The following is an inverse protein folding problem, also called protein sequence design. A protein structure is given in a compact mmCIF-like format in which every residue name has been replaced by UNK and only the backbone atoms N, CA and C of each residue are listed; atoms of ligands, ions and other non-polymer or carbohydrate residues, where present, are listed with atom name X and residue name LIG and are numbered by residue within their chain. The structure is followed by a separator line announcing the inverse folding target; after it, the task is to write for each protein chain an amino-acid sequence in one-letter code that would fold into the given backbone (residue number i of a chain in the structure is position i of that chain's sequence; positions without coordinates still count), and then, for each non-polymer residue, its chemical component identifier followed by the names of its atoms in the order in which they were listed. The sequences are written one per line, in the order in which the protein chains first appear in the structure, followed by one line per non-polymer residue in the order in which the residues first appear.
data_IF_924202450158
#
_entry.id   IF_924202450158
#
_cell.length_a   1.000
_cell.length_b   1.000
_cell.length_c   1.000
_cell.angle_alpha   90.00
_cell.angle_beta   90.00
_cell.angle_gamma   90.00
#
_symmetry.space_group_name_H-M   'P 1'
#
loop_
_entity.id
_entity.type
_entity.pdbx_description
1 polymer ?
#
# COMPACT_ATOMS: atom_id res chain seq x y z
N UNK A 1 -69.90 -22.74 -1.36
CA UNK A 1 -68.98 -21.98 -2.40
C UNK A 1 -68.12 -21.23 -1.51
N UNK A 2 -66.60 -21.28 -0.93
CA UNK A 2 -65.59 -21.58 -0.30
C UNK A 2 -64.74 -20.77 -1.04
N UNK A 3 -64.49 -19.64 -1.10
CA UNK A 3 -63.55 -18.76 -1.11
C UNK A 3 -62.03 -19.01 -0.37
N UNK A 4 -61.18 -19.95 -1.04
CA UNK A 4 -59.90 -19.68 -0.49
C UNK A 4 -59.29 -18.55 -0.41
N UNK A 5 -59.25 -17.77 0.50
CA UNK A 5 -57.88 -16.29 0.31
C UNK A 5 -56.52 -17.50 0.47
N UNK A 6 -55.79 -17.33 -0.20
CA UNK A 6 -54.10 -17.10 -0.07
C UNK A 6 -53.86 -15.83 -0.10
N UNK A 7 -53.19 -15.95 1.09
CA UNK A 7 -52.62 -14.49 1.89
C UNK A 7 -51.20 -14.82 1.45
N UNK A 8 -50.90 -14.42 0.34
CA UNK A 8 -49.26 -14.53 -0.16
C UNK A 8 -48.74 -13.50 1.01
N UNK A 9 -47.61 -14.27 2.18
CA UNK A 9 -46.59 -13.29 2.36
C UNK A 9 -45.65 -13.55 1.49
N UNK A 10 -45.14 -11.94 0.99
CA UNK A 10 -43.92 -11.64 0.80
C UNK A 10 -42.74 -11.59 1.46
N UNK A 11 -42.35 -12.42 1.54
CA UNK A 11 -40.55 -12.59 2.55
C UNK A 11 -40.22 -11.40 1.54
N UNK A 12 -39.65 -10.16 1.94
CA UNK A 12 -38.83 -9.53 1.95
C UNK A 12 -37.57 -9.77 2.27
N UNK A 13 -37.22 -10.62 1.38
CA UNK A 13 -35.33 -10.99 1.87
C UNK A 13 -34.54 -9.66 1.27
N UNK A 14 -34.61 -9.07 2.50
CA UNK A 14 -33.55 -8.03 2.80
C UNK A 14 -32.51 -8.69 2.42
N UNK A 15 -32.11 -8.99 1.13
CA UNK A 15 -30.41 -8.63 0.79
C UNK A 15 -29.89 -7.32 1.89
N UNK A 16 -29.17 -7.98 2.83
CA UNK A 16 -28.02 -7.63 3.63
C UNK A 16 -27.23 -7.13 1.97
N UNK A 17 -27.14 -6.05 1.41
CA UNK A 17 -26.05 -5.46 0.86
C UNK A 17 -24.93 -5.03 2.05
N UNK A 18 -23.99 -5.94 2.01
CA UNK A 18 -23.02 -5.82 2.53
C UNK A 18 -22.08 -4.75 2.65
N UNK A 19 -22.09 -3.53 3.37
CA UNK A 19 -21.78 -2.07 2.76
C UNK A 19 -20.26 -2.57 2.53
N UNK A 20 -20.29 -1.69 1.02
CA UNK A 20 -18.88 -2.38 0.41
C UNK A 20 -17.83 -0.81 0.45
N UNK A 21 -16.76 -0.72 0.65
CA UNK A 21 -16.00 0.15 0.87
C UNK A 21 -15.18 0.19 -0.56
N UNK A 22 -14.51 -1.09 -1.23
CA UNK A 22 -14.13 -1.16 -2.41
C UNK A 22 -15.18 -1.97 -3.35
N UNK A 23 -14.49 -2.21 -4.58
CA UNK A 23 -15.30 -2.79 -5.68
C UNK A 23 -14.49 -4.53 -5.71
N UNK A 24 -14.39 -5.41 -5.15
CA UNK A 24 -14.27 -6.67 -5.26
C UNK A 24 -14.56 -7.32 -6.56
N UNK A 25 -13.29 -8.45 -7.41
CA UNK A 25 -12.13 -8.09 -7.41
C UNK A 25 -11.48 -6.90 -7.54
N UNK A 26 -9.99 -6.63 -7.67
CA UNK A 26 -9.24 -5.47 -8.32
C UNK A 26 -9.08 -5.31 -9.41
N UNK A 27 -9.67 -3.78 -9.86
CA UNK A 27 -9.51 -3.51 -11.50
C UNK A 27 -8.52 -3.57 -11.91
N UNK A 28 -7.02 -3.58 -11.24
CA UNK A 28 -5.83 -3.78 -11.65
C UNK A 28 -4.80 -4.31 -10.72
N UNK A 29 -4.16 -4.64 -11.41
CA UNK A 29 -2.93 -6.19 -10.79
C UNK A 29 -1.51 -6.08 -11.71
N UNK A 30 -0.64 -4.98 -10.24
CA UNK A 30 0.66 -5.27 -11.06
C UNK A 30 1.39 -5.75 -10.24
N UNK A 31 2.25 -7.25 -11.01
CA UNK A 31 2.57 -8.67 -9.92
C UNK A 31 4.44 -7.84 -10.54
N UNK A 32 4.62 -7.84 -8.87
CA UNK A 32 6.14 -6.83 -9.23
C UNK A 32 6.95 -8.93 -8.75
N UNK A 33 8.00 -9.18 -8.64
CA UNK A 33 8.67 -10.39 -8.63
C UNK A 33 8.01 -10.73 -7.16
N UNK A 34 8.76 -11.92 -6.75
CA UNK A 34 8.57 -12.68 -5.43
C UNK A 34 8.88 -12.27 -4.58
N UNK A 35 8.40 -11.16 -3.85
CA UNK A 35 8.89 -10.42 -3.03
C UNK A 35 7.64 -9.69 -2.17
N UNK A 36 8.37 -9.36 -0.92
CA UNK A 36 7.26 -8.93 0.14
C UNK A 36 6.90 -7.39 -0.24
N UNK A 37 6.07 -6.86 -0.61
CA UNK A 37 5.57 -5.38 -1.02
C UNK A 37 5.13 -4.46 0.67
N UNK A 38 5.62 -3.75 0.91
CA UNK A 38 6.38 -3.07 1.86
C UNK A 38 5.35 -2.00 2.23
N UNK A 39 5.72 -1.08 0.87
CA UNK A 39 5.07 0.56 0.27
C UNK A 39 5.21 0.58 -1.12
N UNK A 40 4.34 1.47 -1.19
CA UNK A 40 3.46 2.27 -2.34
C UNK A 40 3.69 3.47 -2.10
N UNK A 41 3.90 3.91 -3.66
CA UNK A 41 4.16 5.36 -4.16
C UNK A 41 3.97 6.13 -5.06
N UNK A 42 2.76 6.50 -5.48
CA UNK A 42 2.61 7.38 -6.73
C UNK A 42 3.80 7.83 -6.97
N UNK A 43 4.16 8.37 -8.67
CA UNK A 43 5.08 9.19 -9.02
C UNK A 43 3.94 10.35 -8.62
N UNK A 44 5.05 11.68 -9.03
CA UNK A 44 3.77 13.19 -8.86
C UNK A 44 3.29 13.57 -10.15
N UNK A 45 3.76 12.66 -11.53
CA UNK A 45 2.43 12.71 -12.81
C UNK A 45 1.79 11.77 -12.61
N UNK A 46 1.21 10.82 -12.00
CA UNK A 46 0.67 9.58 -11.71
C UNK A 46 0.60 8.31 -12.77
N UNK A 47 1.96 8.57 -13.62
CA UNK A 47 2.29 7.93 -14.81
C UNK A 47 3.17 6.27 -14.30
N UNK A 48 3.91 6.59 -13.09
CA UNK A 48 4.55 5.16 -12.35
C UNK A 48 4.15 5.25 -11.11
N UNK A 49 3.93 3.66 -10.67
CA UNK A 49 4.11 3.39 -9.25
C UNK A 49 5.50 3.18 -8.61
N UNK A 50 6.17 3.10 -7.72
CA UNK A 50 7.19 2.77 -6.85
C UNK A 50 6.56 1.77 -6.04
N UNK A 51 6.95 0.65 -5.45
CA UNK A 51 7.18 -0.23 -4.69
C UNK A 51 8.17 -0.48 -4.21
N UNK A 52 8.11 -0.61 -3.19
CA UNK A 52 8.65 -0.75 -1.78
C UNK A 52 9.21 -2.18 -1.72
N UNK A 53 10.01 -2.90 -1.12
CA UNK A 53 9.86 -4.21 -1.06
C UNK A 53 11.49 -4.59 -0.05
N UNK A 54 11.71 -5.58 0.32
CA UNK A 54 12.95 -6.25 1.00
C UNK A 54 14.07 -6.00 0.41
N UNK A 55 13.87 -5.84 -0.74
CA UNK A 55 15.62 -5.58 -1.58
C UNK A 55 15.76 -4.39 -1.93
N UNK A 56 14.71 -3.02 -1.66
CA UNK A 56 15.11 -1.95 -1.90
C UNK A 56 13.62 -1.27 -3.26
N UNK A 57 13.45 -1.12 -4.30
CA UNK A 57 12.34 -0.38 -4.47
C UNK A 57 12.24 -0.68 -6.38
N UNK A 58 11.31 -1.21 -6.67
CA UNK A 58 10.99 -1.50 -8.06
C UNK A 58 10.31 -0.07 -8.30
N UNK A 59 10.53 0.34 -9.71
CA UNK A 59 9.33 1.90 -10.20
C UNK A 59 9.17 0.86 -11.51
N UNK A 60 7.36 0.74 -11.22
CA UNK A 60 6.71 -0.19 -12.44
C UNK A 60 5.67 1.28 -13.45
N UNK A 61 5.92 1.41 -14.55
CA UNK A 61 4.99 1.91 -15.39
C UNK A 61 3.31 1.41 -14.63
N UNK A 62 2.40 2.68 -14.54
CA UNK A 62 1.07 2.38 -13.90
C UNK A 62 0.57 1.78 -15.20
N UNK A 63 0.48 1.78 -16.42
CA UNK A 63 -0.60 1.45 -17.34
C UNK A 63 -0.39 -0.22 -17.53
N UNK A 64 1.16 -0.23 -17.48
CA UNK A 64 1.41 -1.71 -18.74
C UNK A 64 1.78 -2.51 -17.27
N UNK A 65 2.18 -1.81 -16.40
CA UNK A 65 2.61 -2.91 -15.08
C UNK A 65 3.99 -3.83 -15.23
N UNK A 66 5.09 -2.76 -16.33
CA UNK A 66 6.18 -3.16 -16.37
C UNK A 66 7.18 -2.67 -15.51
N UNK A 67 8.04 -3.14 -15.14
CA UNK A 67 10.19 -2.68 -14.68
C UNK A 67 10.15 -1.55 -15.36
N UNK A 68 10.33 -0.72 -15.09
CA UNK A 68 11.08 0.62 -15.59
C UNK A 68 12.33 0.77 -15.10
N UNK A 69 12.71 0.91 -13.47
CA UNK A 69 13.73 0.70 -13.33
C UNK A 69 13.76 0.07 -11.90
N UNK A 70 14.98 -0.43 -11.29
CA UNK A 70 15.10 -1.37 -10.13
C UNK A 70 15.86 -0.15 -9.00
N UNK A 71 16.39 -0.24 -8.38
CA UNK A 71 16.55 0.91 -7.12
C UNK A 71 17.10 -0.19 -5.53
N UNK A 72 18.65 -0.75 -6.30
CA UNK A 72 18.44 -1.47 -4.91
C UNK A 72 19.28 -0.83 -3.86
N UNK A 73 18.68 -1.26 -2.71
CA UNK A 73 19.18 -0.67 -1.20
C UNK A 73 20.52 -1.70 -0.60
N UNK A 74 21.12 -1.24 -0.50
CA UNK A 74 22.48 -2.45 0.51
C UNK A 74 22.82 -1.65 1.71
N UNK A 75 22.66 -0.73 2.01
CA UNK A 75 22.72 0.23 3.33
C UNK A 75 22.73 -0.08 4.33
N UNK A 76 23.52 0.50 5.34
CA UNK A 76 22.98 -0.10 6.52
C UNK A 76 22.86 -1.53 7.53
N UNK A 77 23.33 -2.45 6.86
CA UNK A 77 23.63 -3.80 7.03
C UNK A 77 22.36 -4.34 6.27
N UNK A 78 21.32 -3.60 5.75
CA UNK A 78 19.82 -3.98 5.21
C UNK A 78 19.87 -3.93 3.80
N UNK A 79 18.87 -4.69 3.25
CA UNK A 79 17.92 -4.35 2.13
C UNK A 79 16.99 -3.47 2.07
N UNK A 80 15.86 -3.35 2.98
CA UNK A 80 15.10 -2.78 3.85
C UNK A 80 14.73 -1.35 3.30
N UNK A 81 14.12 -0.80 2.41
CA UNK A 81 14.11 0.43 1.94
C UNK A 81 12.77 0.78 3.37
N UNK A 82 13.44 1.51 4.53
CA UNK A 82 11.86 2.40 5.56
C UNK A 82 10.95 3.20 5.13
N UNK A 83 11.49 3.87 3.81
CA UNK A 83 10.64 4.86 3.31
C UNK A 83 11.60 5.44 2.03
N UNK A 84 10.16 5.77 1.08
CA UNK A 84 10.60 6.01 -0.26
C UNK A 84 9.71 7.52 -1.06
N UNK A 85 10.38 8.45 -1.33
CA UNK A 85 9.43 9.97 -1.61
C UNK A 85 10.26 9.84 -3.19
N UNK A 86 9.21 10.29 -3.86
CA UNK A 86 9.80 11.12 -4.91
C UNK A 86 9.98 12.46 -4.44
N UNK A 87 10.84 13.36 -5.31
CA UNK A 87 10.49 15.04 -5.18
C UNK A 87 9.38 15.26 -5.88
N UNK A 88 9.64 16.52 -6.14
CA UNK A 88 8.22 17.08 -6.60
C UNK A 88 7.93 17.22 -7.85
N UNK A 89 8.94 16.95 -8.90
CA UNK A 89 8.74 16.71 -10.67
C UNK A 89 9.01 15.95 -10.87
N UNK A 90 9.44 14.46 -10.00
CA UNK A 90 9.17 13.44 -9.96
C UNK A 90 10.76 12.70 -10.84
N UNK A 91 11.60 13.35 -10.35
CA UNK A 91 12.85 13.02 -11.73
C UNK A 91 14.02 12.44 -10.78
N UNK A 92 13.50 12.48 -9.38
CA UNK A 92 14.58 11.91 -8.16
C UNK A 92 13.60 11.20 -7.28
N UNK A 93 14.67 9.74 -6.80
CA UNK A 93 13.48 9.10 -5.90
C UNK A 93 14.44 9.26 -4.46
N UNK A 94 13.65 9.32 -3.61
CA UNK A 94 14.53 9.37 -2.13
C UNK A 94 14.09 8.14 -1.57
N UNK A 95 15.78 7.22 -1.38
CA UNK A 95 14.50 6.03 -0.52
C UNK A 95 15.74 6.37 1.01
N UNK A 96 15.17 5.52 2.09
CA UNK A 96 15.58 6.36 3.60
C UNK A 96 15.62 4.12 4.30
N UNK A 97 16.86 4.09 4.84
CA UNK A 97 17.12 2.58 6.01
C UNK A 97 16.75 2.92 7.43
N UNK A 98 17.22 2.00 7.92
CA UNK A 98 16.71 1.74 8.69
C UNK A 98 17.10 2.89 9.94
N UNK A 99 18.99 3.01 9.99
CA UNK A 99 19.92 3.78 10.54
C UNK A 99 19.45 5.34 10.04
N UNK A 100 18.74 5.63 9.14
CA UNK A 100 18.73 7.17 8.26
C UNK A 100 19.70 7.27 7.15
N UNK A 101 20.50 6.27 6.86
CA UNK A 101 20.62 6.38 5.55
C UNK A 101 20.07 6.40 4.28
N UNK A 102 20.48 7.62 3.54
CA UNK A 102 19.32 8.51 2.69
C UNK A 102 20.25 8.21 1.23
N UNK A 103 19.59 7.48 0.16
CA UNK A 103 20.13 7.02 -1.01
C UNK A 103 19.04 7.97 -2.05
N UNK A 104 19.61 8.47 -2.55
CA UNK A 104 18.50 9.41 -3.63
C UNK A 104 19.57 8.94 -5.14
N UNK A 105 17.91 8.62 -6.09
CA UNK A 105 18.02 7.57 -6.79
C UNK A 105 17.44 8.64 -8.20
N UNK A 106 18.75 8.82 -9.32
CA UNK A 106 17.76 9.89 -10.73
C UNK A 106 16.81 8.64 -11.03
N UNK A 107 15.66 9.05 -11.35
CA UNK A 107 15.01 7.73 -12.05
C UNK A 107 14.64 8.01 -13.52
N UNK A 108 15.24 8.59 -14.32
CA UNK A 108 15.93 8.49 -15.68
C UNK A 108 16.79 7.20 -16.11
N UNK A 109 18.37 7.39 -15.05
CA UNK A 109 18.96 6.61 -15.46
C UNK A 109 19.59 5.65 -14.57
N UNK A 110 18.40 5.40 -12.94
CA UNK A 110 18.58 4.82 -12.77
C UNK A 110 19.79 4.42 -11.59
N UNK A 111 20.73 5.72 -11.38
CA UNK A 111 21.92 5.83 -10.63
C UNK A 111 22.07 6.93 -9.41
N UNK A 112 22.47 5.89 -9.04
CA UNK A 112 22.06 6.91 -7.31
C UNK A 112 23.53 8.00 -7.53
N UNK A 113 22.99 9.09 -6.80
CA UNK A 113 23.68 10.74 -6.74
C UNK A 113 24.29 10.77 -5.03
N UNK A 114 25.10 10.32 -4.55
CA UNK A 114 25.75 10.54 -3.22
C UNK A 114 25.66 11.94 -3.03
N UNK A 115 26.21 13.11 -3.70
CA UNK A 115 26.60 13.99 -3.45
C UNK A 115 24.95 14.33 -2.85
N UNK A 116 24.06 14.39 -3.80
CA UNK A 116 22.86 15.03 -3.24
C UNK A 116 22.23 14.29 -1.98
N UNK A 117 22.89 12.55 -1.58
CA UNK A 117 22.74 12.30 -0.47
C UNK A 117 22.72 13.14 0.82
N UNK A 118 24.19 14.14 0.83
CA UNK A 118 24.72 14.56 1.71
C UNK A 118 23.90 15.94 2.25
N UNK A 119 23.11 16.53 1.64
CA UNK A 119 21.91 17.78 1.66
C UNK A 119 21.25 17.43 2.56
N UNK A 120 21.33 18.55 3.56
CA UNK A 120 20.52 18.54 4.62
C UNK A 120 18.73 18.90 4.64
N UNK A 121 18.35 19.30 3.17
CA UNK A 121 16.99 19.38 3.00
C UNK A 121 15.97 18.63 2.95
N UNK A 122 16.87 16.93 2.25
CA UNK A 122 16.61 15.59 2.66
C UNK A 122 16.18 15.69 4.61
N UNK A 123 15.21 14.94 4.71
CA UNK A 123 14.32 14.62 5.71
C UNK A 123 15.63 13.66 6.44
N UNK A 124 16.16 13.99 7.91
CA UNK A 124 17.05 13.09 8.83
C UNK A 124 15.62 12.06 9.27
N UNK A 125 16.86 11.22 9.79
CA UNK A 125 16.03 10.06 10.42
C UNK A 125 14.94 10.12 11.73
N UNK A 126 15.39 11.33 12.48
CA UNK A 126 14.28 11.60 13.36
C UNK A 126 12.75 12.43 12.46
N UNK A 127 13.64 13.66 11.66
CA UNK A 127 12.22 13.95 11.01
C UNK A 127 11.38 13.07 10.45
N UNK A 128 12.34 11.74 9.73
CA UNK A 128 11.03 10.40 9.21
C UNK A 128 10.25 10.09 10.31
N UNK A 129 11.31 9.77 11.90
CA UNK A 129 10.67 9.17 12.60
C UNK A 129 9.21 9.76 13.60
N UNK A 130 9.24 11.05 13.09
CA UNK A 130 7.98 12.24 12.92
C UNK A 130 6.89 11.93 13.21
N UNK A 131 6.81 11.36 11.50
CA UNK A 131 6.05 11.21 10.08
C UNK A 131 5.30 9.52 10.96
N UNK A 132 5.31 8.87 12.18
CA UNK A 132 4.80 7.89 12.39
C UNK A 132 5.28 6.50 12.41
N UNK A 133 7.23 6.58 11.94
CA UNK A 133 7.29 5.37 12.27
C UNK A 133 8.24 4.68 13.37
N UNK A 134 7.17 3.44 13.76
CA UNK A 134 7.23 2.79 15.09
C UNK A 134 8.19 1.97 14.95
N UNK A 135 9.23 2.14 16.00
CA UNK A 135 10.34 0.82 15.97
C UNK A 135 9.69 -0.23 17.61
N UNK A 136 9.23 -1.76 17.36
CA UNK A 136 9.18 -2.34 17.72
C UNK A 136 10.75 -2.67 18.32
N UNK A 137 11.08 -3.57 19.21
CA UNK A 137 12.31 -4.01 19.38
C UNK A 137 12.86 -5.49 18.99
N UNK A 138 12.04 -5.68 17.53
CA UNK A 138 13.18 -7.18 17.07
C UNK A 138 13.86 -6.57 15.92
N UNK A 139 15.15 -7.27 15.59
CA UNK A 139 16.16 -7.43 14.56
C UNK A 139 14.82 -7.65 13.22
N UNK A 140 14.05 -8.31 13.47
CA UNK A 140 13.00 -8.59 12.63
C UNK A 140 11.49 -8.47 12.46
N UNK A 141 11.78 -7.02 13.25
CA UNK A 141 10.35 -5.89 13.18
C UNK A 141 10.19 -5.67 11.22
N UNK A 142 9.53 -5.95 10.69
CA UNK A 142 9.14 -5.67 9.28
C UNK A 142 8.64 -4.12 9.90
N UNK A 143 8.82 -3.62 9.15
CA UNK A 143 8.43 -2.40 9.43
C UNK A 143 7.43 -2.36 8.51
N UNK A 144 6.33 -2.59 8.36
CA UNK A 144 5.07 -1.93 7.24
C UNK A 144 5.15 -0.56 7.25
N UNK A 145 5.10 -0.06 6.04
CA UNK A 145 4.63 1.75 5.89
C UNK A 145 3.19 1.17 5.34
N UNK A 146 2.49 2.35 5.91
CA UNK A 146 1.28 2.76 5.13
C UNK A 146 0.28 1.75 5.87
N UNK A 147 0.63 0.88 7.17
CA UNK A 147 -0.46 0.20 7.43
C UNK A 147 -1.73 0.50 7.72
N UNK A 148 -1.93 1.92 7.66
CA UNK A 148 -3.65 2.50 7.78
C UNK A 148 -3.44 3.77 7.34
N UNK A 149 -4.85 3.75 6.49
CA UNK A 149 -5.09 5.14 5.58
C UNK A 149 -6.39 5.42 5.82
N UNK A 150 -7.02 7.16 5.79
CA UNK A 150 -7.98 7.63 5.75
C UNK A 150 -8.52 8.23 4.20
N UNK A 151 -9.91 7.80 3.79
CA UNK A 151 -10.32 8.73 2.99
C UNK A 151 -11.67 9.00 3.32
N UNK A 152 -11.87 10.70 3.86
CA UNK A 152 -13.32 10.99 4.00
C UNK A 152 -13.56 10.53 5.47
N UNK A 153 -14.74 9.56 5.55
CA UNK A 153 -15.13 8.93 7.02
C UNK A 153 -14.31 7.39 7.03
N UNK A 154 -13.94 6.83 5.60
CA UNK A 154 -13.46 5.24 5.67
C UNK A 154 -12.56 5.25 6.17
N UNK A 155 -11.62 4.54 6.83
CA UNK A 155 -10.67 4.13 7.13
C UNK A 155 -10.16 2.63 6.44
N UNK A 156 -9.00 2.30 6.45
CA UNK A 156 -8.40 1.32 5.71
C UNK A 156 -7.28 1.13 6.97
N UNK A 157 -7.11 -0.27 7.47
CA UNK A 157 -6.40 -0.78 7.94
C UNK A 157 -5.82 -2.25 7.79
N UNK A 158 -4.47 -2.79 7.90
CA UNK A 158 -3.71 -3.82 8.00
C UNK A 158 -4.12 -4.83 8.87
N UNK A 159 -4.30 -5.90 8.72
CA UNK A 159 -4.26 -6.91 10.22
C UNK A 159 -3.37 -8.06 9.49
N UNK A 160 -3.63 -9.40 10.41
CA UNK A 160 -3.00 -10.72 10.56
C UNK A 160 -2.56 -10.93 9.16
N UNK A 161 -1.82 -11.39 8.75
CA UNK A 161 -2.06 -12.03 7.24
C UNK A 161 -2.23 -11.14 6.26
N UNK A 162 -1.82 -9.96 6.50
CA UNK A 162 -1.77 -9.46 5.17
C UNK A 162 -3.27 -8.98 5.01
N UNK A 163 -4.59 -9.10 5.31
CA UNK A 163 -5.48 -8.77 5.36
C UNK A 163 -5.81 -6.86 5.34
N UNK A 164 -7.07 -6.60 4.62
CA UNK A 164 -7.03 -5.37 4.87
C UNK A 164 -8.39 -4.71 5.44
N UNK A 165 -8.65 -4.22 6.74
CA UNK A 165 -9.94 -3.85 7.56
C UNK A 165 -10.31 -2.51 6.61
N UNK A 166 -11.36 -2.49 6.44
CA UNK A 166 -12.30 -1.59 6.36
C UNK A 166 -13.35 -0.96 7.62
N UNK A 167 -13.15 0.12 7.91
CA UNK A 167 -14.20 0.47 8.96
C UNK A 167 -14.80 2.14 8.32
N UNK A 168 -15.91 2.92 8.97
CA UNK A 168 -16.54 3.63 9.03
C UNK A 168 -15.94 4.69 10.09
N UNK A 169 -16.48 5.45 10.09
CA UNK A 169 -15.74 7.15 11.39
C UNK A 169 -16.45 6.47 12.80
N UNK A 170 -17.06 5.69 12.97
CA UNK A 170 -17.43 4.98 13.91
C UNK A 170 -16.89 3.89 14.33
N UNK A 171 -16.07 3.38 13.33
CA UNK A 171 -15.52 1.92 13.53
C UNK A 171 -15.58 0.56 13.60
N UNK A 172 -16.91 0.75 13.21
CA UNK A 172 -17.87 -0.90 12.78
C UNK A 172 -17.02 -0.78 11.16
N UNK A 173 -16.73 -1.85 10.96
CA UNK A 173 -16.48 -2.86 9.77
C UNK A 173 -17.09 -2.48 8.82
N UNK A 174 -16.94 -2.45 8.07
CA UNK A 174 -17.64 -2.47 6.62
C UNK A 174 -17.15 -3.46 5.95
N UNK A 175 -16.11 -3.55 5.51
CA UNK A 175 -15.23 -4.89 4.44
C UNK A 175 -14.13 -4.77 4.81
N UNK A 176 -13.42 -6.90 4.74
CA UNK A 176 -12.64 -6.84 5.13
C UNK A 176 -11.83 -7.72 3.96
N UNK A 177 -10.99 -7.24 3.18
CA UNK A 177 -10.21 -8.37 2.10
C UNK A 177 -9.10 -8.98 2.81
N UNK A 178 -9.05 -10.20 2.43
CA UNK A 178 -8.46 -11.28 2.46
C UNK A 178 -7.51 -11.59 1.28
N UNK A 179 -6.13 -12.00 1.67
CA UNK A 179 -5.38 -12.59 0.56
C UNK A 179 -4.32 -13.90 0.62
N UNK A 180 -5.52 -15.12 0.27
CA UNK A 180 -5.12 -16.52 0.77
C UNK A 180 -3.91 -16.72 0.46
N UNK A 181 -3.37 -15.83 -0.96
CA UNK A 181 -1.96 -16.34 -1.21
C UNK A 181 -0.78 -15.93 -0.42
N UNK A 182 -1.10 -14.78 0.58
CA UNK A 182 -0.15 -14.54 1.47
C UNK A 182 0.17 -15.84 2.32
N UNK A 183 1.71 -16.26 2.48
CA UNK A 183 1.95 -17.02 3.45
C UNK A 183 2.63 -16.45 4.37
N UNK A 184 3.12 -15.13 4.85
CA UNK A 184 3.68 -14.84 5.78
C UNK A 184 2.28 -13.97 6.85
N UNK A 185 2.23 -14.89 7.69
CA UNK A 185 1.44 -14.75 8.94
C UNK A 185 1.48 -13.07 9.41
N UNK A 186 3.05 -12.66 9.48
CA UNK A 186 3.27 -11.24 9.76
C UNK A 186 3.46 -10.07 8.71
N UNK A 187 3.54 -10.88 7.32
CA UNK A 187 2.28 -9.46 6.50
C UNK A 187 1.22 -8.79 6.97
N UNK A 188 1.93 -7.18 6.94
CA UNK A 188 0.88 -6.64 7.07
C UNK A 188 0.92 -5.53 5.62
N UNK A 189 -0.52 -5.21 5.18
CA UNK A 189 -0.44 -4.84 3.53
C UNK A 189 -0.44 -3.69 3.06
N UNK A 190 0.41 -2.39 2.50
CA UNK A 190 0.00 -1.67 2.75
C UNK A 190 -1.11 -1.16 2.66
N UNK A 191 -1.77 -0.17 2.74
CA UNK A 191 -3.13 1.38 2.82
C UNK A 191 -3.16 2.50 2.22
N UNK A 192 -3.30 2.51 0.59
CA UNK A 192 -2.81 3.60 0.08
C UNK A 192 -4.20 4.24 -0.86
N UNK A 193 -4.69 5.36 0.06
CA UNK A 193 -5.68 6.04 -1.01
C UNK A 193 -5.19 7.00 -2.05
N UNK A 194 -5.74 6.86 -3.42
CA UNK A 194 -4.86 7.76 -4.48
C UNK A 194 -6.48 7.97 -5.32
N UNK A 195 -6.86 9.42 -4.97
CA UNK A 195 -8.05 9.46 -5.49
C UNK A 195 -9.33 8.55 -5.30
N UNK A 196 -10.22 8.33 -6.13
CA UNK A 196 -11.26 7.37 -6.07
C UNK A 196 -10.81 6.07 -5.67
N UNK A 197 -9.59 5.81 -5.52
CA UNK A 197 -8.76 4.50 -5.53
C UNK A 197 -8.17 3.45 -4.12
N UNK A 198 -8.51 2.70 -3.37
CA UNK A 198 -7.29 1.88 -2.50
C UNK A 198 -6.61 1.47 -3.38
N UNK A 199 -5.66 1.06 -2.98
CA UNK A 199 -4.49 0.57 -3.07
C UNK A 199 -3.88 -0.41 -2.81
N UNK A 200 -2.94 -1.57 -2.35
CA UNK A 200 -3.04 -2.31 -1.64
C UNK A 200 -1.79 -3.57 -1.95
N UNK A 201 -0.78 -4.07 -1.19
CA UNK A 201 0.04 -5.01 -1.20
C UNK A 201 0.42 -5.80 -0.97
N UNK A 202 0.64 -7.28 -1.38
CA UNK A 202 0.50 -8.50 -1.08
C UNK A 202 2.31 -9.40 -0.44
N UNK A 203 2.32 -10.71 0.19
CA UNK A 203 3.51 -10.91 0.41
C UNK A 203 4.28 -11.87 -0.93
N UNK A 204 3.61 -11.81 -1.98
CA UNK A 204 3.40 -12.77 -3.26
C UNK A 204 3.60 -11.37 -4.58
N UNK A 205 3.98 -10.48 -3.81
CA UNK A 205 4.50 -9.23 -4.88
C UNK A 205 3.40 -9.07 -5.69
N UNK A 206 2.15 -8.94 -5.25
CA UNK A 206 1.25 -7.92 -6.44
C UNK A 206 0.60 -6.92 -5.23
N UNK A 207 0.59 -5.60 -6.25
CA UNK A 207 0.14 -4.31 -6.34
C UNK A 207 -1.22 -4.67 -6.85
N UNK A 208 -2.45 -4.34 -5.83
CA UNK A 208 -3.71 -4.46 -5.98
C UNK A 208 -4.53 -3.21 -5.74
N UNK A 209 -5.29 -2.56 -6.99
CA UNK A 209 -5.96 -1.42 -7.29
C UNK A 209 -7.44 -1.78 -7.12
N UNK A 210 -8.24 -1.05 -6.54
CA UNK A 210 -9.76 -1.35 -6.22
C UNK A 210 -9.75 0.15 -6.20
N UNK A 211 -11.46 0.18 -7.24
CA UNK A 211 -12.04 1.16 -6.87
C UNK A 211 -12.86 1.16 -5.86
N UNK A 212 -13.31 2.58 -5.02
CA UNK A 212 -13.81 2.81 -4.27
C UNK A 212 -15.43 2.74 -4.34
N UNK A 213 -16.28 2.52 -3.32
CA UNK A 213 -17.92 2.31 -4.02
C UNK A 213 -18.11 3.66 -3.73
N UNK A 214 -18.72 4.53 -4.51
CA UNK A 214 -19.57 5.78 -4.32
C UNK A 214 -20.52 5.53 -3.45
N UNK A 215 -21.36 6.70 -2.74
CA UNK A 215 -21.76 6.47 -1.92
C UNK A 215 -23.38 6.95 -2.74
#
# INVERSE_FOLDING_TARGET
MMKNLLTLVLASSLINAMAQAVVDPPVKVIQCGKVEVTGIVMSPKGEHVLVLHDKGAELRDLETGKLVKEFAYNEDGSNTVYRAIFNENGEYVVLIGLAGTREVWDVKTGKQDKMLALYKWIPDAIRTREMGLKKSNSAFDRFYQQTRAEHGALVAHAEKNGSVVFTDADGNVVQTLDFPTNKDKQHLAPCVFIGDRFVTGTDDGRVLFYDLVKP
#
